data_IF_704587052303
#
_entry.id   IF_704587052303
#
_cell.length_a   1.000
_cell.length_b   1.000
_cell.length_c   1.000
_cell.angle_alpha   90.00
_cell.angle_beta   90.00
_cell.angle_gamma   90.00
#
_symmetry.space_group_name_H-M   'P 1'
#
loop_
_entity.id
_entity.type
_entity.pdbx_description
1 polymer ?
#
# COMPACT_ATOMS: atom_id res chain seq x y z
N UNK A 1 -26.14 -14.61 28.20
CA UNK A 1 -26.11 -14.45 26.97
C UNK A 1 -25.74 -12.78 26.57
N UNK A 2 -24.96 -12.66 26.16
CA UNK A 2 -24.30 -12.09 25.71
C UNK A 2 -25.34 -11.54 24.27
N UNK A 3 -25.21 -10.26 23.75
CA UNK A 3 -26.47 -9.43 23.20
C UNK A 3 -25.29 -8.51 22.32
N UNK A 4 -24.07 -9.53 22.11
CA UNK A 4 -22.63 -8.84 21.35
C UNK A 4 -22.81 -9.20 19.72
N UNK A 5 -23.76 -7.99 19.39
CA UNK A 5 -23.02 -8.12 17.58
C UNK A 5 -21.83 -8.58 17.43
N UNK A 6 -21.34 -9.71 16.51
CA UNK A 6 -20.39 -10.05 15.78
C UNK A 6 -19.81 -9.31 14.79
N UNK A 7 -18.55 -8.66 14.57
CA UNK A 7 -17.46 -7.48 13.68
C UNK A 7 -17.01 -8.75 12.78
N UNK A 8 -17.71 -8.53 11.31
CA UNK A 8 -16.67 -9.14 10.38
C UNK A 8 -15.27 -8.92 9.90
N UNK A 9 -14.59 -9.91 9.92
CA UNK A 9 -12.69 -9.83 9.80
C UNK A 9 -12.79 -8.66 7.89
N UNK A 10 -12.02 -8.17 8.23
CA UNK A 10 -11.31 -6.75 7.13
C UNK A 10 -10.40 -7.23 6.57
N UNK A 11 -9.99 -7.27 5.39
CA UNK A 11 -8.85 -7.80 4.62
C UNK A 11 -8.54 -6.44 3.44
N UNK A 12 -7.74 -5.68 3.50
CA UNK A 12 -7.05 -4.70 2.45
C UNK A 12 -6.11 -4.66 2.15
N UNK A 13 -5.65 -4.65 0.61
CA UNK A 13 -4.50 -4.22 -0.11
C UNK A 13 -4.24 -3.01 -0.60
N UNK A 14 -3.24 -2.56 -0.07
CA UNK A 14 -2.58 -0.95 -0.99
C UNK A 14 -1.66 -1.73 -1.95
N UNK A 15 -1.85 -0.76 -3.04
CA UNK A 15 -0.70 -0.80 -4.33
C UNK A 15 0.01 0.49 -4.91
N UNK A 16 1.80 1.11 -4.88
CA UNK A 16 1.98 1.59 -5.39
C UNK A 16 3.01 1.17 -6.18
N UNK A 17 3.08 2.21 -7.20
CA UNK A 17 4.29 1.74 -8.17
C UNK A 17 4.47 2.78 -8.65
N UNK A 18 6.46 3.10 -8.86
CA UNK A 18 6.90 4.12 -8.77
C UNK A 18 8.23 3.93 -10.54
N UNK A 19 7.87 5.17 -11.07
CA UNK A 19 9.25 5.27 -12.53
C UNK A 19 9.74 6.29 -12.60
N UNK A 20 11.18 6.56 -12.41
CA UNK A 20 11.81 7.62 -13.01
C UNK A 20 11.81 7.46 -14.77
N UNK A 21 11.35 9.21 -14.71
CA UNK A 21 11.04 9.59 -16.47
C UNK A 21 12.28 10.63 -16.71
N UNK A 22 12.20 11.14 -18.14
CA UNK A 22 12.93 12.41 -17.96
C UNK A 22 14.45 12.09 -18.18
N UNK A 23 15.07 10.79 -18.43
CA UNK A 23 16.60 10.74 -17.79
C UNK A 23 16.88 10.77 -16.32
N UNK A 24 15.62 10.47 -15.31
CA UNK A 24 16.04 10.43 -13.71
C UNK A 24 15.53 12.04 -13.23
N UNK A 25 15.17 12.85 -14.65
CA UNK A 25 14.59 14.28 -14.27
C UNK A 25 13.58 14.46 -13.59
N UNK A 26 12.84 13.56 -13.92
CA UNK A 26 11.16 13.54 -13.02
C UNK A 26 10.84 12.02 -12.35
N UNK A 27 9.81 11.98 -11.51
CA UNK A 27 9.63 10.66 -10.90
C UNK A 27 8.06 11.20 -11.04
N UNK A 28 7.49 9.47 -11.56
CA UNK A 28 6.12 9.06 -11.86
C UNK A 28 6.02 8.17 -10.51
N UNK A 29 5.18 8.69 -9.66
CA UNK A 29 3.97 7.46 -8.95
C UNK A 29 3.21 7.53 -8.87
N UNK A 30 2.28 6.16 -9.05
CA UNK A 30 1.03 6.42 -8.54
C UNK A 30 0.66 5.07 -7.78
N UNK A 31 -0.21 5.39 -6.87
CA UNK A 31 -0.41 4.64 -5.77
C UNK A 31 -2.00 4.33 -5.53
N UNK A 32 -2.72 3.12 -5.55
CA UNK A 32 -4.28 2.85 -5.03
C UNK A 32 -4.13 2.47 -3.56
N UNK A 33 -5.40 2.77 -2.64
CA UNK A 33 -5.40 2.74 -1.42
C UNK A 33 -6.79 1.74 -1.67
N UNK A 34 -6.87 0.16 -0.74
CA UNK A 34 -7.50 -0.81 -0.84
C UNK A 34 -8.26 -1.32 -2.45
N UNK A 35 -7.11 -1.79 -2.89
CA UNK A 35 -7.83 -2.63 -4.84
C UNK A 35 -8.76 -2.96 -4.70
N UNK A 36 -9.05 -3.57 -3.79
CA UNK A 36 -10.11 -4.55 -3.35
C UNK A 36 -11.77 -3.85 -2.89
N UNK A 37 -11.75 -2.58 -2.76
CA UNK A 37 -12.44 -1.69 -2.33
C UNK A 37 -13.32 -2.78 -0.86
N UNK A 38 -12.63 -3.37 -0.03
CA UNK A 38 -12.45 -4.43 1.10
C UNK A 38 -12.91 -3.60 2.54
N UNK A 39 -12.24 -2.62 2.86
CA UNK A 39 -12.25 -1.65 4.20
C UNK A 39 -14.08 -1.67 4.55
N UNK A 40 -14.89 -2.09 4.18
CA UNK A 40 -16.10 -2.05 5.14
C UNK A 40 -16.07 -2.39 6.57
N UNK A 41 -17.23 -2.06 7.31
CA UNK A 41 -17.16 -2.65 8.59
C UNK A 41 -18.42 -3.36 8.35
N UNK A 42 -18.75 -4.04 8.66
CA UNK A 42 -19.59 -5.28 8.74
C UNK A 42 -19.98 -5.66 10.01
N UNK A 43 -21.07 -5.24 10.83
CA UNK A 43 -21.79 -5.91 12.22
C UNK A 43 -23.47 -6.42 12.14
N UNK A 44 -23.02 -7.93 12.43
CA UNK A 44 -24.26 -8.90 12.71
C UNK A 44 -24.77 -8.05 14.31
N UNK A 45 -25.90 -8.38 14.17
CA UNK A 45 -26.81 -8.84 15.31
C UNK A 45 -27.80 -9.70 15.00
N UNK A 46 -27.14 -10.77 15.93
CA UNK A 46 -27.72 -12.05 15.49
C UNK A 46 -28.52 -12.85 16.76
N UNK A 47 -29.77 -11.95 17.45
CA UNK A 47 -30.63 -12.79 18.58
C UNK A 47 -31.91 -13.17 17.99
N UNK A 48 -33.13 -14.07 19.11
CA UNK A 48 -33.87 -14.77 18.74
C UNK A 48 -35.04 -14.21 17.71
N UNK A 49 -35.24 -12.92 18.48
CA UNK A 49 -36.13 -12.34 17.91
C UNK A 49 -35.94 -10.63 17.19
N UNK A 50 -34.95 -10.80 16.87
CA UNK A 50 -33.69 -9.46 16.18
C UNK A 50 -32.94 -9.99 15.32
N UNK A 51 -32.94 -9.52 13.90
CA UNK A 51 -31.45 -9.86 12.95
C UNK A 51 -31.63 -8.15 12.67
N UNK A 52 -30.33 -7.88 12.58
CA UNK A 52 -29.64 -6.58 12.32
C UNK A 52 -28.16 -6.80 11.50
N UNK A 53 -28.42 -6.39 10.07
CA UNK A 53 -27.07 -6.06 9.14
C UNK A 53 -26.37 -4.70 9.27
N UNK A 54 -25.65 -4.21 9.87
CA UNK A 54 -24.87 -2.83 9.58
C UNK A 54 -23.78 -2.44 8.73
N UNK A 55 -23.48 -2.25 7.59
CA UNK A 55 -22.12 -1.57 6.82
C UNK A 55 -22.13 -0.47 7.18
N UNK A 56 -20.70 -0.09 7.42
CA UNK A 56 -20.31 1.45 7.81
C UNK A 56 -18.56 1.84 7.19
N UNK A 57 -18.86 2.20 6.21
CA UNK A 57 -17.50 2.31 5.29
C UNK A 57 -16.86 4.25 5.58
N UNK A 58 -15.70 4.64 6.41
CA UNK A 58 -15.26 5.55 6.38
C UNK A 58 -14.45 5.98 5.42
N UNK A 59 -14.22 5.43 4.58
CA UNK A 59 -13.39 6.36 3.47
C UNK A 59 -13.68 5.19 2.26
N UNK A 60 -13.47 5.84 1.24
CA UNK A 60 -13.67 5.09 -0.33
C UNK A 60 -12.20 4.81 -1.19
N UNK A 61 -12.10 3.75 -2.15
CA UNK A 61 -11.16 4.18 -2.75
C UNK A 61 -10.32 5.59 -2.93
N UNK A 62 -9.25 5.04 -3.13
CA UNK A 62 -8.53 6.29 -3.37
C UNK A 62 -7.31 5.92 -4.22
N UNK A 63 -7.23 6.70 -5.36
CA UNK A 63 -6.42 6.94 -6.36
C UNK A 63 -5.53 8.09 -6.50
N UNK A 64 -4.10 7.91 -6.40
CA UNK A 64 -3.53 8.71 -6.34
C UNK A 64 -1.98 8.92 -7.55
N UNK A 65 -2.03 9.92 -8.47
CA UNK A 65 -1.05 10.05 -9.42
C UNK A 65 0.05 11.39 -8.59
N UNK A 66 1.26 11.18 -8.77
CA UNK A 66 1.88 12.73 -8.34
C UNK A 66 2.75 12.43 -9.52
N UNK A 67 3.25 13.53 -10.06
CA UNK A 67 4.95 13.97 -10.91
C UNK A 67 5.60 14.89 -10.13
N UNK A 68 6.76 14.19 -10.38
CA UNK A 68 7.65 15.69 -9.91
C UNK A 68 8.51 15.53 -10.68
N UNK A 69 9.38 16.54 -10.57
CA UNK A 69 10.17 17.20 -11.86
C UNK A 69 11.27 18.47 -11.10
N UNK A 70 12.35 18.16 -11.36
CA UNK A 70 13.49 18.89 -11.36
C UNK A 70 14.25 19.55 -12.15
N UNK A 71 14.07 20.81 -12.13
CA UNK A 71 14.37 22.09 -12.95
C UNK A 71 16.13 22.27 -13.13
N UNK A 72 16.53 22.24 -12.16
CA UNK A 72 18.12 21.85 -12.20
C UNK A 72 18.88 20.96 -11.62
N UNK A 73 19.10 19.54 -12.15
CA UNK A 73 19.96 18.85 -11.43
C UNK A 73 21.00 19.28 -10.93
N UNK A 74 21.43 19.69 -9.40
CA UNK A 74 22.46 20.06 -9.21
C UNK A 74 23.26 19.07 -9.18
N UNK A 75 24.49 19.40 -10.08
CA UNK A 75 25.58 18.50 -10.39
C UNK A 75 25.76 16.65 -9.29
N UNK A 76 25.06 15.66 -10.13
CA UNK A 76 24.92 14.49 -8.97
C UNK A 76 26.23 13.70 -8.80
N UNK A 77 26.41 14.07 -7.68
CA UNK A 77 27.70 13.02 -6.86
C UNK A 77 27.38 11.67 -6.99
N UNK A 78 26.72 11.59 -7.95
CA UNK A 78 26.44 9.84 -8.08
C UNK A 78 27.15 9.17 -9.34
N UNK A 79 27.87 9.72 -9.97
CA UNK A 79 29.02 9.75 -10.96
C UNK A 79 30.41 9.26 -10.83
N UNK A 80 30.36 10.02 -9.44
CA UNK A 80 31.81 10.10 -8.30
C UNK A 80 31.85 8.43 -7.58
N UNK A 81 30.79 7.51 -7.71
CA UNK A 81 30.75 6.10 -6.96
C UNK A 81 30.57 5.08 -8.12
N UNK A 82 31.38 5.18 -8.99
CA UNK A 82 31.49 4.14 -9.85
C UNK A 82 32.87 3.35 -9.29
N UNK A 83 32.72 1.79 -9.33
CA UNK A 83 33.42 1.03 -8.97
C UNK A 83 34.55 1.62 -7.48
N UNK A 84 33.93 -0.03 -7.28
CA UNK A 84 34.67 -0.18 -5.97
C UNK A 84 33.91 -1.63 -5.53
N UNK A 85 35.25 -2.41 -6.00
CA UNK A 85 34.85 -4.17 -5.68
C UNK A 85 33.98 -4.85 -4.23
N UNK A 86 33.61 -5.86 -4.15
CA UNK A 86 33.50 -6.74 -3.07
C UNK A 86 31.97 -7.30 -3.21
N UNK A 87 32.32 -9.18 -3.48
CA UNK A 87 31.39 -9.71 -2.89
C UNK A 87 30.20 -10.18 -3.51
N UNK A 88 29.71 -11.30 -3.94
CA UNK A 88 28.70 -12.09 -4.32
C UNK A 88 28.52 -12.82 -2.72
N UNK A 89 26.87 -12.65 -2.25
CA UNK A 89 26.25 -13.81 -1.21
C UNK A 89 25.34 -14.35 -1.91
N UNK A 90 26.15 -15.83 -2.63
CA UNK A 90 25.31 -17.17 -2.93
C UNK A 90 25.24 -17.48 -1.25
N UNK A 91 24.30 -17.93 -0.66
CA UNK A 91 23.79 -19.05 0.82
C UNK A 91 23.19 -18.56 1.37
N UNK A 92 22.02 -19.70 1.91
CA UNK A 92 21.44 -20.27 2.75
C UNK A 92 19.90 -19.17 2.88
N UNK A 93 18.48 -20.26 3.15
CA UNK A 93 18.24 -21.32 3.26
C UNK A 93 18.35 -21.61 4.93
N UNK A 94 17.33 -21.33 4.96
CA UNK A 94 16.65 -21.70 7.43
C UNK A 94 17.07 -20.78 7.64
N UNK A 95 16.54 -20.29 9.12
CA UNK A 95 15.43 -21.16 9.72
C UNK A 95 14.74 -19.83 10.37
N UNK A 96 13.32 -20.17 10.65
CA UNK A 96 12.25 -19.57 11.79
C UNK A 96 11.16 -18.60 11.32
#
# INVERSE_FOLDING_TARGET
RTTQGRSLAITSMDLAVGRDVLKGRGTITFSVRDVFNSRIRRSIVDVPDFYSESEFQWRVRQFILTFNYRLRPGKSRRDERGRGEGGGMDGGGDMF
#
